data_IF_695759284373
#
_entry.id   IF_695759284373
#
_cell.length_a   1.000
_cell.length_b   1.000
_cell.length_c   1.000
_cell.angle_alpha   90.00
_cell.angle_beta   90.00
_cell.angle_gamma   90.00
#
_symmetry.space_group_name_H-M   'P 1'
#
loop_
_entity.id
_entity.type
_entity.pdbx_description
1 polymer ?
#
# COMPACT_ATOMS: atom_id res chain seq x y z
N UNK A 1 -5.15 -18.72 -3.50
CA UNK A 1 -4.14 -19.12 -3.03
C UNK A 1 -3.55 -17.31 -2.80
N UNK A 2 -2.88 -16.45 -1.80
CA UNK A 2 -2.44 -15.86 -1.92
C UNK A 2 -1.18 -15.89 -2.06
N UNK A 3 -0.62 -15.33 -3.48
CA UNK A 3 0.76 -15.15 -3.79
C UNK A 3 1.87 -14.11 -3.69
N UNK A 4 1.13 -12.43 -3.67
CA UNK A 4 1.58 -11.69 -3.13
C UNK A 4 0.56 -10.32 -2.24
N UNK A 5 0.89 -10.36 -0.67
CA UNK A 5 0.04 -9.93 0.16
C UNK A 5 0.54 -8.46 -0.05
N UNK A 6 -0.98 -7.57 -0.27
CA UNK A 6 -0.48 -5.66 0.08
C UNK A 6 0.08 -5.05 1.32
N UNK A 7 0.87 -4.34 1.10
CA UNK A 7 1.56 -3.85 2.16
C UNK A 7 1.58 -2.48 1.50
N UNK A 8 1.41 -1.72 2.94
CA UNK A 8 1.65 -0.35 2.81
C UNK A 8 2.70 0.47 1.83
N UNK A 9 2.34 1.34 1.10
CA UNK A 9 3.48 1.67 0.09
C UNK A 9 3.92 2.14 1.03
N UNK A 10 5.62 2.57 0.53
CA UNK A 10 6.46 3.12 1.42
C UNK A 10 6.34 4.74 1.10
N UNK A 11 5.77 5.28 -0.34
CA UNK A 11 5.48 6.95 0.17
C UNK A 11 4.38 7.04 1.85
N UNK A 12 3.38 6.10 1.79
CA UNK A 12 2.55 6.13 2.75
C UNK A 12 2.99 6.07 4.06
N UNK A 13 4.19 4.80 4.28
CA UNK A 13 5.02 4.97 5.38
C UNK A 13 5.58 6.05 6.03
N UNK A 14 6.14 6.89 4.54
CA UNK A 14 7.27 8.15 5.40
C UNK A 14 5.92 9.17 5.89
N UNK A 15 4.75 9.21 4.74
CA UNK A 15 3.76 10.88 5.23
C UNK A 15 3.23 9.85 6.75
N UNK A 16 3.18 8.96 7.45
CA UNK A 16 2.99 8.55 8.86
C UNK A 16 3.97 8.78 9.84
N UNK A 17 5.20 8.36 9.36
CA UNK A 17 6.29 8.88 9.89
C UNK A 17 6.51 10.15 10.65
N UNK A 18 6.34 11.09 9.20
CA UNK A 18 6.28 12.41 9.34
C UNK A 18 5.37 13.19 10.00
N UNK A 19 4.06 12.76 9.93
CA UNK A 19 2.80 12.65 10.46
C UNK A 19 2.85 12.74 12.32
N UNK A 20 3.42 11.64 12.24
CA UNK A 20 3.74 11.78 13.91
C UNK A 20 4.74 12.37 14.95
N UNK A 21 5.88 12.86 13.80
CA UNK A 21 6.90 13.54 14.43
C UNK A 21 7.24 15.21 13.58
N UNK A 22 6.34 16.20 12.69
CA UNK A 22 6.44 17.08 12.60
C UNK A 22 4.85 17.51 11.91
N UNK A 23 4.35 18.95 12.15
CA UNK A 23 3.17 19.42 11.52
C UNK A 23 3.33 19.26 9.96
N UNK A 24 2.13 18.43 9.15
CA UNK A 24 2.18 18.58 7.92
C UNK A 24 1.07 19.64 7.79
N UNK A 25 1.54 20.16 6.31
CA UNK A 25 0.38 21.15 5.87
C UNK A 25 -0.65 20.83 5.46
N UNK A 26 -1.69 21.36 5.71
CA UNK A 26 -3.02 21.27 4.73
C UNK A 26 -3.20 20.00 3.60
N UNK A 27 -2.40 20.78 2.26
CA UNK A 27 -2.04 19.72 1.53
C UNK A 27 -1.56 18.52 1.79
N UNK A 28 -0.68 18.52 2.43
CA UNK A 28 0.28 17.14 2.60
C UNK A 28 -0.76 16.25 3.64
N UNK A 29 -1.39 17.04 4.60
CA UNK A 29 -2.78 16.31 5.42
C UNK A 29 -3.63 15.85 4.40
N UNK A 30 -4.30 16.51 3.48
CA UNK A 30 -5.35 15.68 2.74
C UNK A 30 -4.69 14.52 1.78
N UNK A 31 -3.60 15.01 1.64
CA UNK A 31 -2.61 13.70 0.12
C UNK A 31 -2.36 12.56 1.36
N UNK A 32 -2.30 12.09 2.36
CA UNK A 32 -2.01 11.26 3.52
C UNK A 32 -3.62 10.97 3.51
N UNK A 33 -4.74 11.57 3.80
CA UNK A 33 -5.78 11.10 3.94
C UNK A 33 -6.59 10.75 2.85
N UNK A 34 -6.08 10.84 1.51
CA UNK A 34 -6.24 10.24 0.53
C UNK A 34 -5.57 8.91 0.00
N UNK A 35 -4.40 8.72 0.89
CA UNK A 35 -3.47 7.64 0.96
C UNK A 35 -4.57 6.42 1.73
N UNK A 36 -4.31 7.37 2.47
CA UNK A 36 -5.42 5.97 4.12
C UNK A 36 -6.41 5.44 3.48
N UNK A 37 -7.41 6.11 2.34
CA UNK A 37 -8.25 6.08 1.84
C UNK A 37 -8.65 4.96 0.91
N UNK A 38 -7.32 5.20 -0.02
CA UNK A 38 -6.73 4.36 -1.18
C UNK A 38 -6.64 2.76 -0.16
N UNK A 39 -6.05 2.76 0.11
CA UNK A 39 -5.32 1.72 0.91
C UNK A 39 -6.39 0.66 2.07
N UNK A 40 -7.26 1.78 2.35
CA UNK A 40 -8.30 1.54 3.81
C UNK A 40 -9.42 0.42 2.76
N UNK A 41 -9.28 0.84 1.55
CA UNK A 41 -10.66 0.63 0.48
C UNK A 41 -9.99 -0.64 -0.37
N UNK A 42 -9.02 -0.66 -0.66
CA UNK A 42 -8.25 -1.91 -1.41
C UNK A 42 -7.53 -3.12 -0.26
N UNK A 43 -7.63 -2.85 1.23
CA UNK A 43 -7.82 -4.23 1.76
C UNK A 43 -9.22 -4.13 2.21
N UNK A 44 -10.37 -3.70 2.55
CA UNK A 44 -11.29 -4.03 2.23
C UNK A 44 -11.63 -5.36 1.44
N UNK A 45 -11.14 -5.31 0.00
CA UNK A 45 -11.39 -5.57 -1.02
C UNK A 45 -10.68 -7.45 -1.01
N UNK A 46 -9.27 -7.07 -0.45
CA UNK A 46 -8.61 -7.96 -0.26
C UNK A 46 -9.37 -9.22 0.61
N UNK A 47 -9.87 -8.37 1.77
CA UNK A 47 -10.25 -9.33 2.89
C UNK A 47 -11.71 -10.11 1.79
N UNK A 48 -12.30 -9.84 1.11
CA UNK A 48 -13.69 -10.55 0.42
C UNK A 48 -12.76 -11.06 -0.10
N UNK A 49 -11.89 -10.93 -1.09
CA UNK A 49 -11.33 -11.95 -2.02
C UNK A 49 -10.67 -13.61 -1.45
N UNK A 50 -10.13 -12.67 -0.20
CA UNK A 50 -9.82 -13.96 0.90
C UNK A 50 -10.45 -15.03 0.98
N UNK A 51 -11.59 -14.84 1.37
CA UNK A 51 -12.99 -15.51 0.98
C UNK A 51 -13.53 -16.25 0.17
N UNK A 52 -12.92 -16.28 -1.04
CA UNK A 52 -13.24 -17.43 -2.30
C UNK A 52 -12.63 -18.54 -1.92
N UNK A 53 -13.70 -19.49 -2.10
CA UNK A 53 -13.59 -20.50 -1.66
C UNK A 53 -14.02 -21.52 -3.11
N UNK A 54 -13.78 -22.79 -2.95
CA UNK A 54 -14.07 -23.37 -4.31
C UNK A 54 -13.27 -23.13 -6.03
N UNK A 55 -12.70 -22.20 -5.57
CA UNK A 55 -12.11 -21.50 -6.99
C UNK A 55 -10.12 -21.98 -6.98
N UNK A 56 -9.61 -23.08 -7.42
CA UNK A 56 -8.09 -22.63 -7.71
C UNK A 56 -8.18 -21.06 -8.40
N UNK A 57 -7.44 -20.42 -7.75
CA UNK A 57 -7.12 -19.18 -8.13
C UNK A 57 -5.47 -18.72 -7.89
N UNK A 58 -4.48 -17.66 -7.88
CA UNK A 58 -3.46 -17.09 -7.38
C UNK A 58 -3.83 -16.02 -7.44
N UNK A 59 -3.79 -14.96 -6.18
CA UNK A 59 -4.42 -13.63 -5.94
C UNK A 59 -3.21 -12.76 -5.86
N UNK A 60 -2.99 -12.10 -6.36
CA UNK A 60 -1.38 -10.91 -6.60
C UNK A 60 -2.29 -9.48 -6.34
N UNK A 61 -1.78 -9.13 -5.39
CA UNK A 61 -2.30 -7.76 -4.64
C UNK A 61 -1.13 -6.58 -4.78
N UNK A 62 -1.48 -5.65 -5.32
CA UNK A 62 -0.96 -4.18 -5.33
C UNK A 62 1.06 -4.27 -6.06
N UNK A 63 0.35 -4.62 -7.23
CA UNK A 63 1.74 -5.25 -8.24
C UNK A 63 1.85 -3.57 -9.06
N UNK A 64 3.35 -3.27 -8.69
CA UNK A 64 3.61 -2.24 -9.47
C UNK A 64 4.83 -2.76 -10.13
N UNK A 65 4.45 -2.87 -11.42
CA UNK A 65 5.29 -3.31 -12.85
C UNK A 65 5.43 -2.29 -13.62
N UNK A 66 6.38 -2.33 -14.44
CA UNK A 66 7.14 -1.30 -15.42
C UNK A 66 7.27 -2.15 -17.04
N UNK A 67 6.81 -1.43 -18.40
CA UNK A 67 6.71 -1.69 -19.42
C UNK A 67 6.71 -0.56 -19.82
N UNK A 68 7.73 -0.93 -20.99
CA UNK A 68 8.20 0.18 -22.13
C UNK A 68 8.72 1.67 -21.42
N UNK A 69 9.17 1.63 -20.34
CA UNK A 69 9.72 2.89 -19.50
C UNK A 69 8.55 3.71 -19.12
N UNK A 70 7.08 2.64 -18.66
CA UNK A 70 6.03 3.29 -18.63
C UNK A 70 5.47 2.53 -17.08
N UNK A 71 5.65 2.95 -15.89
CA UNK A 71 5.19 2.36 -14.46
C UNK A 71 3.77 2.24 -14.43
N UNK A 72 3.65 1.51 -14.26
CA UNK A 72 1.37 0.64 -13.83
C UNK A 72 1.60 -0.18 -12.72
N UNK A 73 0.43 0.21 -11.93
CA UNK A 73 0.27 -0.36 -10.46
C UNK A 73 -1.40 -1.46 -11.22
N UNK A 74 -1.41 -2.47 -10.42
CA UNK A 74 -2.31 -3.24 -10.58
C UNK A 74 -3.01 -3.82 -9.04
N UNK A 75 -3.90 -2.73 -8.93
CA UNK A 75 -4.30 -3.22 -7.06
C UNK A 75 -5.02 -4.30 -6.87
N UNK A 76 -5.41 -5.41 -7.59
CA UNK A 76 -5.63 -6.60 -7.00
C UNK A 76 -5.60 -7.27 -8.71
N UNK A 77 -5.01 -8.22 -8.84
CA UNK A 77 -5.11 -9.89 -9.56
C UNK A 77 -5.51 -11.37 -9.45
N UNK A 78 -6.15 -11.77 -9.96
CA UNK A 78 -6.87 -12.84 -9.70
C UNK A 78 -6.33 -13.63 -11.07
N UNK A 79 -5.65 -14.92 -10.81
CA UNK A 79 -5.85 -15.59 -12.39
C UNK A 79 -6.18 -16.86 -11.69
N UNK A 80 -7.24 -17.02 -13.02
CA UNK A 80 -8.24 -18.96 -12.55
C UNK A 80 -7.21 -19.71 -13.59
N UNK A 81 -8.47 -20.63 -13.94
CA UNK A 81 -7.51 -21.71 -15.18
C UNK A 81 -7.94 -20.56 -16.46
N UNK A 82 -8.99 -19.95 -16.83
CA UNK A 82 -9.23 -19.87 -17.79
C UNK A 82 -9.43 -18.06 -18.09
N UNK A 83 -9.22 -16.93 -17.04
CA UNK A 83 -9.30 -16.24 -17.08
C UNK A 83 -8.02 -15.24 -16.18
N UNK A 84 -7.77 -14.33 -16.15
CA UNK A 84 -7.30 -13.43 -15.16
C UNK A 84 -8.05 -12.01 -15.26
N UNK A 85 -8.30 -11.53 -13.86
CA UNK A 85 -9.07 -10.30 -13.32
C UNK A 85 -8.26 -9.31 -12.95
N UNK A 86 -8.39 -8.28 -13.41
CA UNK A 86 -7.87 -7.02 -13.11
C UNK A 86 -8.44 -6.08 -12.46
N UNK A 87 -8.39 -5.66 -11.13
CA UNK A 87 -9.24 -4.95 -10.58
C UNK A 87 -9.00 -3.49 -9.91
N UNK A 88 -9.65 -2.72 -10.56
CA UNK A 88 -9.12 -1.29 -9.86
C UNK A 88 -10.33 -0.73 -8.93
N UNK A 89 -9.74 -0.80 -7.78
CA UNK A 89 -10.55 -0.19 -6.33
C UNK A 89 -10.57 1.28 -5.87
N UNK A 90 -12.30 1.22 -5.98
CA UNK A 90 -12.27 2.79 -5.40
C UNK A 90 -13.07 2.72 -4.21
N UNK A 91 -12.98 3.58 -3.20
CA UNK A 91 -13.30 3.88 -2.32
C UNK A 91 -13.87 5.29 -2.10
N UNK A 92 -14.88 5.61 -2.78
CA UNK A 92 -15.40 6.71 -2.74
C UNK A 92 -16.90 6.40 -2.14
N UNK A 93 -16.81 7.71 -1.56
CA UNK A 93 -18.28 7.56 -0.74
C UNK A 93 -19.15 8.78 -0.71
N UNK A 94 -20.66 8.58 -1.42
CA UNK A 94 -21.10 9.29 -1.19
C UNK A 94 -22.25 9.23 -2.67
N UNK A 95 -22.61 10.38 -3.19
CA UNK A 95 -23.00 10.31 -4.15
C UNK A 95 -22.00 10.74 -5.68
N UNK A 96 -22.28 10.31 -6.62
CA UNK A 96 -21.65 10.62 -8.43
C UNK A 96 -22.42 10.67 -9.25
N UNK A 97 -21.93 10.87 -10.38
CA UNK A 97 -22.72 10.84 -11.51
C UNK A 97 -21.88 11.00 -12.86
N UNK A 98 -21.98 9.85 -13.40
CA UNK A 98 -21.57 9.65 -14.52
C UNK A 98 -22.38 10.18 -15.91
N UNK A 99 -21.17 11.17 -16.87
CA UNK A 99 -21.98 11.71 -17.87
C UNK A 99 -21.09 11.06 -18.76
N UNK A 100 -22.15 10.33 -19.81
CA UNK A 100 -22.12 9.58 -21.01
C UNK A 100 -20.97 10.24 -22.44
N UNK A 101 -22.08 11.25 -22.12
CA UNK A 101 -21.30 12.09 -23.46
C UNK A 101 -20.04 12.54 -23.09
N UNK A 102 -19.87 12.55 -22.26
CA UNK A 102 -17.95 13.24 -22.05
C UNK A 102 -17.21 12.04 -21.29
N UNK A 103 -17.59 10.96 -21.26
CA UNK A 103 -17.06 9.84 -20.31
C UNK A 103 -16.29 10.55 -19.36
N UNK A 104 -16.88 11.56 -18.35
CA UNK A 104 -16.75 12.09 -16.90
C UNK A 104 -17.89 12.13 -16.00
N UNK A 105 -16.66 11.80 -14.64
CA UNK A 105 -17.28 11.72 -13.57
C UNK A 105 -17.25 12.45 -12.97
N UNK A 106 -18.37 13.00 -11.78
CA UNK A 106 -18.61 14.07 -11.17
C UNK A 106 -18.64 13.73 -9.80
N UNK A 107 -18.36 14.44 -8.49
CA UNK A 107 -18.85 14.35 -7.16
C UNK A 107 -20.57 15.26 -7.35
N UNK A 108 -21.17 14.43 -6.43
CA UNK A 108 -22.87 15.58 -6.28
C UNK A 108 -22.51 16.12 -5.21
N UNK A 109 -22.16 17.64 -5.03
CA UNK A 109 -22.37 18.48 -4.07
C UNK A 109 -23.81 18.99 -4.10
N UNK A 110 -23.79 19.73 -2.88
CA UNK A 110 -24.96 20.55 -2.30
C UNK A 110 -24.72 21.99 -3.79
N UNK A 111 -23.64 22.72 -3.66
CA UNK A 111 -23.12 23.97 -4.59
C UNK A 111 -22.88 23.46 -5.59
N UNK A 112 -22.20 23.04 -6.18
CA UNK A 112 -21.82 22.35 -7.92
C UNK A 112 -20.95 21.18 -7.99
N UNK A 113 -21.69 20.12 -8.95
CA UNK A 113 -20.56 19.04 -9.08
C UNK A 113 -19.32 19.61 -9.39
N UNK A 114 -18.60 18.87 -8.75
CA UNK A 114 -16.78 18.47 -8.54
C UNK A 114 -16.58 17.68 -9.35
N UNK A 115 -15.69 17.58 -10.66
CA UNK A 115 -15.30 16.39 -11.65
C UNK A 115 -13.93 16.20 -10.53
N UNK A 116 -14.20 14.94 -10.83
CA UNK A 116 -13.41 13.74 -10.50
C UNK A 116 -12.60 12.98 -11.45
N UNK A 117 -11.50 12.52 -10.97
CA UNK A 117 -10.93 11.43 -12.27
C UNK A 117 -12.03 10.29 -12.42
N UNK A 118 -12.18 10.00 -13.56
CA UNK A 118 -12.48 8.70 -14.40
C UNK A 118 -11.90 7.48 -14.10
N UNK A 119 -12.20 6.29 -13.46
CA UNK A 119 -11.41 5.45 -13.04
C UNK A 119 -10.97 4.32 -14.15
N UNK A 120 -11.83 4.66 -14.63
CA UNK A 120 -11.69 4.12 -16.24
C UNK A 120 -10.25 4.12 -17.01
N UNK A 121 -10.58 5.48 -16.90
CA UNK A 121 -8.59 5.81 -17.51
C UNK A 121 -7.26 5.48 -16.91
N UNK A 122 -7.51 5.12 -15.77
CA UNK A 122 -6.64 4.24 -14.77
C UNK A 122 -6.86 2.49 -15.19
N UNK A 123 -7.96 2.32 -15.15
CA UNK A 123 -8.62 1.11 -15.83
C UNK A 123 -7.34 0.23 -17.29
N UNK A 124 -8.17 0.95 -18.05
CA UNK A 124 -7.58 1.19 -19.71
C UNK A 124 -6.18 0.94 -19.70
N UNK A 125 -5.17 2.40 -18.62
CA UNK A 125 -3.91 2.43 -19.10
C UNK A 125 -3.30 0.91 -18.58
N UNK A 126 -3.92 0.62 -17.51
CA UNK A 126 -3.12 -0.58 -16.38
C UNK A 126 -3.83 -1.65 -17.29
N UNK A 127 -4.73 -1.73 -17.97
CA UNK A 127 -5.00 -3.04 -18.95
C UNK A 127 -4.73 -3.30 -20.24
N UNK A 128 -4.29 -2.04 -20.76
CA UNK A 128 -3.22 -1.99 -22.24
C UNK A 128 -1.96 -2.33 -22.11
N UNK A 129 -1.26 -1.89 -20.96
CA UNK A 129 -0.02 -2.06 -20.41
C UNK A 129 0.41 -3.23 -20.38
N UNK A 130 -0.77 -4.16 -19.23
CA UNK A 130 -0.28 -5.22 -18.83
C UNK A 130 -0.76 -6.47 -19.84
N UNK A 131 -1.76 -5.92 -20.79
CA UNK A 131 -1.79 -7.18 -21.56
C UNK A 131 -0.50 -7.10 -23.16
N UNK A 132 0.03 -5.96 -23.53
CA UNK A 132 1.34 -5.98 -23.78
C UNK A 132 2.49 -6.77 -23.46
N UNK A 133 2.68 -6.55 -21.75
CA UNK A 133 3.43 -7.26 -21.33
C UNK A 133 3.54 -8.58 -21.07
N UNK A 134 2.41 -9.30 -21.09
CA UNK A 134 2.14 -10.40 -21.23
C UNK A 134 2.08 -11.32 -22.11
N UNK A 135 1.69 -10.34 -23.51
CA UNK A 135 2.09 -11.12 -24.77
C UNK A 135 3.58 -11.54 -25.05
N UNK A 136 4.52 -10.38 -24.55
CA UNK A 136 5.89 -9.92 -24.84
C UNK A 136 6.51 -11.42 -24.29
N UNK A 137 5.99 -11.84 -22.75
CA UNK A 137 6.58 -13.29 -22.25
C UNK A 137 5.52 -14.42 -22.83
N UNK A 138 5.13 -14.29 -23.80
CA UNK A 138 3.97 -15.16 -24.37
C UNK A 138 2.78 -15.80 -23.94
N UNK A 139 2.34 -14.82 -22.76
CA UNK A 139 1.16 -15.27 -22.02
C UNK A 139 -0.16 -14.84 -22.84
N UNK A 140 -1.23 -15.40 -23.50
CA UNK A 140 -2.03 -15.31 -24.15
C UNK A 140 -3.87 -16.11 -23.17
N UNK A 141 -3.40 -15.54 -21.68
CA UNK A 141 -4.67 -15.23 -21.17
C UNK A 141 -5.64 -14.01 -20.95
N UNK A 142 -6.95 -14.41 -21.17
CA UNK A 142 -8.14 -13.57 -21.67
C UNK A 142 -7.83 -12.62 -20.05
N UNK A 143 -8.04 -11.47 -20.27
CA UNK A 143 -7.96 -10.45 -18.94
C UNK A 143 -8.99 -9.83 -18.99
N UNK A 144 -9.91 -10.09 -17.78
CA UNK A 144 -11.26 -8.96 -17.32
C UNK A 144 -10.84 -7.88 -16.84
N UNK A 145 -10.99 -6.60 -16.79
CA UNK A 145 -10.47 -5.38 -16.27
C UNK A 145 -12.21 -5.17 -15.65
N UNK A 146 -11.99 -4.63 -14.51
CA UNK A 146 -13.35 -4.24 -13.59
C UNK A 146 -12.84 -3.10 -12.86
N UNK A 147 -13.68 -2.35 -12.76
CA UNK A 147 -13.47 -0.71 -11.54
C UNK A 147 -14.24 -1.43 -10.54
N UNK A 148 -14.02 -1.75 -9.21
CA UNK A 148 -14.64 -1.82 -7.93
C UNK A 148 -14.93 -0.92 -7.25
N UNK A 149 -16.08 -0.25 -6.79
CA UNK A 149 -16.63 0.44 -5.91
C UNK A 149 -16.70 -0.40 -4.57
N UNK A 150 -15.99 0.14 -3.75
CA UNK A 150 -15.57 -0.89 -2.19
C UNK A 150 -16.56 -0.13 -1.26
N UNK A 151 -17.10 0.77 -1.16
CA UNK A 151 -17.49 1.65 -0.14
C UNK A 151 -19.19 1.36 -0.45
N UNK A 152 -19.46 0.72 1.00
CA UNK A 152 -21.40 0.21 0.93
C UNK A 152 -21.95 1.81 0.57
N UNK A 153 -21.39 2.99 0.96
CA UNK A 153 -22.42 4.28 0.96
C UNK A 153 -22.22 5.23 -0.50
N UNK A 154 -21.42 4.30 -1.44
CA UNK A 154 -21.35 4.90 -2.92
C UNK A 154 -22.60 4.50 -3.70
N UNK A 155 -22.86 5.80 -4.40
CA UNK A 155 -23.47 5.77 -5.39
C UNK A 155 -23.26 6.15 -6.54
N UNK A 156 -23.28 5.67 -7.92
CA UNK A 156 -23.12 6.27 -9.30
C UNK A 156 -24.63 6.27 -9.78
N UNK A 157 -24.96 8.23 -10.09
CA UNK A 157 -26.06 7.94 -10.75
C UNK A 157 -25.90 7.95 -12.35
N UNK A 158 -27.05 7.41 -13.19
CA UNK A 158 -26.48 7.52 -14.66
C UNK A 158 -24.89 6.36 -14.83
N UNK A 159 -25.08 5.78 -14.08
CA UNK A 159 -24.06 4.14 -14.12
C UNK A 159 -24.10 3.58 -15.97
N UNK A 160 -23.28 3.61 -16.70
CA UNK A 160 -23.66 3.32 -17.77
C UNK A 160 -23.79 1.78 -17.50
N UNK A 161 -24.54 0.47 -18.42
CA UNK A 161 -24.20 -1.27 -18.11
C UNK A 161 -23.39 -1.48 -19.03
N UNK A 162 -22.65 -0.68 -20.19
CA UNK A 162 -21.84 -1.58 -20.86
C UNK A 162 -20.22 -1.15 -20.43
N UNK A 163 -20.28 -0.20 -19.02
CA UNK A 163 -18.89 -0.45 -18.50
C UNK A 163 -18.58 -1.33 -17.55
N UNK A 164 -17.63 -1.57 -17.80
CA UNK A 164 -17.34 -2.49 -16.30
C UNK A 164 -17.10 -2.28 -14.94
N UNK A 165 -18.00 -1.52 -14.23
CA UNK A 165 -18.41 -0.81 -13.09
C UNK A 165 -18.98 -1.96 -12.14
N UNK A 166 -18.57 -2.44 -11.01
CA UNK A 166 -18.79 -3.16 -10.38
C UNK A 166 -19.71 -2.63 -9.05
N UNK A 167 -21.02 -2.35 -9.18
CA UNK A 167 -21.20 -1.85 -7.70
C UNK A 167 -20.89 -2.43 -6.78
N UNK A 168 -21.19 -1.30 -5.24
CA UNK A 168 -21.08 -2.18 -3.85
C UNK A 168 -22.02 -3.49 -3.77
N UNK A 169 -23.21 -3.44 -4.23
CA UNK A 169 -24.14 -4.54 -3.83
C UNK A 169 -23.75 -5.57 -4.80
N UNK A 170 -22.68 -5.42 -5.79
CA UNK A 170 -22.79 -6.36 -7.08
C UNK A 170 -21.46 -6.97 -6.25
N UNK A 171 -20.87 -6.48 -5.75
CA UNK A 171 -19.70 -7.71 -5.35
C UNK A 171 -19.15 -8.68 -5.19
N UNK A 172 -19.95 -9.23 -3.94
CA UNK A 172 -20.16 -10.66 -3.55
C UNK A 172 -20.61 -11.30 -4.48
N UNK A 173 -21.47 -11.66 -5.32
CA UNK A 173 -22.18 -12.27 -6.50
C UNK A 173 -21.28 -12.07 -7.66
N UNK A 174 -20.47 -11.34 -7.98
CA UNK A 174 -19.20 -11.25 -9.02
C UNK A 174 -18.31 -11.60 -8.61
N UNK A 175 -17.82 -11.91 -7.39
CA UNK A 175 -16.62 -12.94 -6.74
C UNK A 175 -16.77 -14.03 -6.65
N UNK A 176 -18.38 -14.60 -6.12
CA UNK A 176 -18.64 -15.72 -6.60
C UNK A 176 -18.96 -16.26 -7.75
N UNK A 177 -19.44 -15.22 -8.99
CA UNK A 177 -19.17 -15.62 -9.86
C UNK A 177 -17.74 -16.14 -10.78
N UNK A 178 -16.80 -16.29 -10.16
CA UNK A 178 -15.15 -15.90 -10.38
C UNK A 178 -15.01 -17.49 -10.43
N UNK A 179 -15.94 -18.38 -10.16
CA UNK A 179 -16.43 -20.08 -9.66
C UNK A 179 -17.15 -20.48 -10.99
N UNK A 180 -16.42 -21.58 -11.72
CA UNK A 180 -17.57 -22.23 -12.26
C UNK A 180 -16.57 -23.54 -13.75
N UNK A 181 -15.48 -23.59 -13.26
CA UNK A 181 -14.67 -24.47 -14.05
C UNK A 181 -13.80 -25.55 -13.08
N UNK A 182 -14.36 -26.77 -13.73
CA UNK A 182 -13.97 -28.10 -13.12
C UNK A 182 -12.16 -28.30 -13.61
N UNK A 183 -11.46 -27.47 -14.26
CA UNK A 183 -10.07 -27.23 -14.82
C UNK A 183 -9.45 -26.57 -13.81
N UNK A 184 -8.78 -27.07 -13.42
CA UNK A 184 -7.39 -26.65 -12.26
C UNK A 184 -5.96 -25.90 -12.69
N UNK A 185 -5.78 -24.94 -11.95
CA UNK A 185 -4.64 -24.08 -12.19
C UNK A 185 -3.14 -25.20 -13.17
N UNK A 186 -2.86 -25.05 -13.76
CA UNK A 186 -1.73 -25.72 -14.62
C UNK A 186 -0.22 -25.30 -13.75
N UNK A 187 0.87 -25.45 -14.67
CA UNK A 187 2.15 -25.02 -14.38
C UNK A 187 2.46 -23.15 -14.77
N UNK A 188 1.82 -22.89 -16.17
CA UNK A 188 1.88 -21.67 -16.50
C UNK A 188 0.82 -20.76 -15.78
N UNK A 189 0.75 -20.97 -15.47
CA UNK A 189 -0.26 -20.57 -13.98
C UNK A 189 0.52 -19.91 -12.98
N UNK A 190 1.04 -20.62 -12.26
CA UNK A 190 2.51 -20.55 -11.59
C UNK A 190 3.24 -19.93 -11.81
N UNK A 191 4.11 -20.04 -13.23
CA UNK A 191 5.00 -19.80 -14.05
C UNK A 191 4.65 -17.94 -13.75
N UNK A 192 3.48 -17.66 -14.42
CA UNK A 192 2.78 -15.87 -14.68
C UNK A 192 2.55 -15.17 -13.86
N UNK A 193 2.08 -16.33 -12.32
CA UNK A 193 2.13 -15.03 -10.80
C UNK A 193 3.14 -15.21 -10.48
N UNK A 194 4.32 -16.25 -10.44
CA UNK A 194 5.99 -16.18 -10.02
C UNK A 194 6.88 -14.71 -10.75
N UNK A 195 6.48 -15.31 -12.30
CA UNK A 195 7.06 -14.48 -13.30
C UNK A 195 6.42 -13.02 -12.52
N UNK A 196 5.31 -12.06 -12.46
CA UNK A 196 4.70 -11.22 -12.25
C UNK A 196 5.48 -10.92 -10.97
N UNK A 197 5.17 -11.74 -9.74
CA UNK A 197 5.86 -11.50 -8.57
C UNK A 197 7.70 -11.31 -8.90
N UNK A 198 8.25 -11.55 -8.97
CA UNK A 198 9.64 -11.32 -9.70
C UNK A 198 9.76 -9.92 -10.49
N UNK A 199 8.76 -9.53 -11.02
CA UNK A 199 8.89 -7.79 -12.03
C UNK A 199 8.08 -7.31 -11.09
N UNK A 200 8.12 -7.26 -10.04
CA UNK A 200 7.18 -6.35 -8.87
C UNK A 200 8.76 -5.09 -8.17
N UNK A 201 8.55 -4.06 -8.74
CA UNK A 201 8.98 -3.24 -8.25
C UNK A 201 9.07 -2.59 -6.67
N UNK A 202 10.10 -2.72 -6.01
CA UNK A 202 9.75 -2.13 -4.54
C UNK A 202 9.93 -0.84 -4.34
N UNK A 203 10.34 0.05 -5.38
CA UNK A 203 10.73 1.68 -5.21
C UNK A 203 9.83 1.97 -6.31
N UNK A 204 9.00 2.50 -6.13
CA UNK A 204 8.56 3.96 -7.35
C UNK A 204 9.66 4.98 -6.78
N UNK A 205 10.48 6.26 -7.53
CA UNK A 205 10.59 7.05 -7.51
C UNK A 205 9.81 7.86 -6.26
N UNK A 206 9.85 8.59 -5.90
CA UNK A 206 8.89 9.09 -4.87
C UNK A 206 8.76 10.94 -5.64
N UNK A 207 7.36 10.70 -5.99
CA UNK A 207 7.16 12.05 -7.06
C UNK A 207 6.80 13.64 -5.73
N UNK A 208 5.92 13.37 -4.91
CA UNK A 208 5.44 14.16 -3.83
C UNK A 208 6.05 14.16 -2.63
N UNK A 209 6.93 13.46 -1.70
CA UNK A 209 7.15 13.59 -0.84
C UNK A 209 7.47 15.31 -0.03
N UNK A 210 7.01 15.69 1.09
CA UNK A 210 7.08 16.72 2.07
C UNK A 210 8.54 16.94 1.51
N UNK A 211 8.90 18.05 2.27
CA UNK A 211 10.39 18.64 2.22
C UNK A 211 10.52 18.55 3.77
N UNK A 212 11.24 17.62 4.49
CA UNK A 212 12.23 17.59 5.85
C UNK A 212 13.45 17.36 5.64
N UNK A 213 13.95 18.07 6.80
CA UNK A 213 15.28 17.17 7.72
C UNK A 213 15.37 17.17 8.69
N UNK A 214 16.50 15.96 9.20
CA UNK A 214 16.55 15.10 10.45
C UNK A 214 16.37 16.48 11.56
N UNK A 215 16.78 17.74 11.83
CA UNK A 215 16.32 18.68 12.63
C UNK A 215 15.05 19.07 12.68
N UNK A 216 13.97 19.19 12.00
CA UNK A 216 12.53 19.48 11.75
C UNK A 216 12.17 18.71 12.36
N UNK A 217 12.45 17.30 11.90
CA UNK A 217 11.55 16.16 12.96
C UNK A 217 11.43 15.95 14.22
N UNK A 218 10.45 15.64 15.25
CA UNK A 218 11.04 15.41 17.18
C UNK A 218 10.84 14.03 16.51
N UNK A 219 12.20 13.93 17.87
CA UNK A 219 12.80 12.58 17.74
C UNK A 219 11.87 12.31 19.54
N UNK A 220 11.82 10.81 19.46
CA UNK A 220 11.10 9.77 20.51
C UNK A 220 10.58 8.55 20.03
N UNK A 221 10.05 7.82 20.68
CA UNK A 221 9.37 6.82 20.54
C UNK A 221 7.95 6.96 20.22
N UNK A 222 7.51 6.78 19.08
CA UNK A 222 6.03 6.78 18.63
C UNK A 222 5.46 5.16 18.79
N UNK A 223 4.42 5.62 19.32
CA UNK A 223 3.42 4.36 19.21
C UNK A 223 2.76 3.40 18.33
N UNK A 224 3.32 2.24 17.90
CA UNK A 224 2.79 1.34 16.56
C UNK A 224 1.64 1.11 17.19
N UNK A 225 0.54 1.82 17.64
CA UNK A 225 -1.03 2.11 17.73
C UNK A 225 -1.53 2.77 17.10
N UNK A 226 -1.21 3.76 18.06
CA UNK A 226 -1.91 5.36 17.62
C UNK A 226 -1.03 6.64 17.16
N UNK A 227 0.31 6.55 16.92
CA UNK A 227 1.31 6.85 16.28
C UNK A 227 1.47 7.95 17.50
N UNK A 228 1.32 7.99 18.55
CA UNK A 228 1.90 9.40 19.33
C UNK A 228 2.95 9.19 19.90
N UNK A 229 4.23 10.51 20.02
CA UNK A 229 5.03 10.31 20.83
C UNK A 229 5.13 9.98 22.05
N UNK A 230 3.55 9.73 22.87
CA UNK A 230 3.63 9.41 24.39
C UNK A 230 3.92 8.07 24.43
N UNK A 231 5.01 7.48 24.49
CA UNK A 231 5.39 6.33 24.76
C UNK A 231 6.37 6.23 25.89
N UNK A 232 6.36 5.44 27.42
CA UNK A 232 7.41 5.30 28.17
C UNK A 232 7.74 3.76 27.93
N UNK A 233 9.14 4.07 28.97
CA UNK A 233 9.64 2.51 28.98
C UNK A 233 9.40 1.80 30.46
N UNK A 234 9.00 0.92 30.40
CA UNK A 234 8.42 0.06 31.26
C UNK A 234 9.40 -0.86 31.36
N UNK A 235 10.31 -1.16 32.47
CA UNK A 235 11.42 -2.93 32.32
C UNK A 235 11.93 -2.47 30.78
N UNK A 236 11.30 -4.10 30.54
CA UNK A 236 11.82 -4.37 29.33
C UNK A 236 10.81 -4.26 28.21
N UNK A 237 9.79 -3.62 28.55
CA UNK A 237 9.12 -3.45 27.44
C UNK A 237 8.41 -1.69 27.70
N UNK A 238 7.99 -1.34 26.73
CA UNK A 238 7.52 0.19 26.10
C UNK A 238 6.00 0.08 25.94
N UNK A 239 5.44 1.00 26.72
CA UNK A 239 3.72 1.17 26.86
C UNK A 239 3.28 2.70 26.32
N UNK A 240 2.21 2.46 25.52
CA UNK A 240 2.41 4.04 25.18
C UNK A 240 1.11 4.58 25.95
N UNK A 241 1.01 6.08 26.57
CA UNK A 241 0.06 6.48 26.92
C UNK A 241 -1.74 6.83 27.02
N UNK A 242 -1.49 6.66 25.55
CA UNK A 242 -2.74 7.14 24.58
C UNK A 242 -3.44 5.80 24.79
N UNK A 243 -3.01 4.45 23.74
CA UNK A 243 -3.42 3.65 23.28
C UNK A 243 -3.09 2.27 24.36
N UNK A 244 -2.07 2.55 25.40
CA UNK A 244 -1.87 1.45 25.87
C UNK A 244 -1.26 0.17 25.35
N UNK A 245 -1.09 0.52 24.62
CA UNK A 245 -0.42 -0.74 23.48
C UNK A 245 1.21 -0.63 24.11
N UNK A 246 1.54 -1.87 23.99
CA UNK A 246 2.56 -2.16 24.85
C UNK A 246 3.44 -3.33 23.22
N UNK A 247 4.85 -2.90 23.31
CA UNK A 247 5.65 -3.38 22.68
C UNK A 247 6.96 -3.70 23.42
N UNK A 248 7.64 -4.70 22.86
CA UNK A 248 9.04 -4.89 23.33
C UNK A 248 9.88 -3.95 23.21
N UNK A 249 11.01 -3.97 24.16
CA UNK A 249 12.15 -2.67 24.09
C UNK A 249 13.13 -3.30 22.53
N UNK A 250 12.88 -4.72 22.36
CA UNK A 250 13.60 -4.85 21.01
C UNK A 250 13.09 -4.93 20.10
N UNK A 251 12.07 -4.72 19.83
CA UNK A 251 10.78 -4.54 18.94
C UNK A 251 10.86 -2.79 18.38
N UNK A 252 10.74 -1.78 19.58
CA UNK A 252 10.51 -1.00 19.28
C UNK A 252 11.69 -0.39 18.81
N UNK A 253 12.87 -0.65 19.05
CA UNK A 253 14.49 0.13 18.84
C UNK A 253 14.58 -0.44 17.26
N UNK A 254 13.95 -1.94 16.93
CA UNK A 254 14.52 -2.13 15.46
C UNK A 254 13.17 -1.16 14.61
N UNK A 255 12.10 -1.28 15.11
CA UNK A 255 11.14 -0.43 14.30
C UNK A 255 11.70 1.02 13.73
N UNK A 256 12.12 1.68 15.33
CA UNK A 256 12.36 2.90 14.96
C UNK A 256 14.12 3.23 14.22
N UNK A 257 14.87 1.67 13.58
CA UNK A 257 15.81 1.89 13.36
C UNK A 257 15.81 1.87 11.64
N UNK A 258 14.50 0.79 11.78
CA UNK A 258 13.64 1.00 10.15
C UNK A 258 13.44 2.13 9.60
N UNK A 259 12.56 2.85 10.54
CA UNK A 259 11.70 4.19 10.50
C UNK A 259 13.28 5.16 10.11
N UNK A 260 14.12 5.02 10.70
CA UNK A 260 15.30 6.49 10.74
C UNK A 260 15.84 5.67 8.87
N UNK A 261 16.47 4.76 8.90
CA UNK A 261 16.27 3.75 7.30
C UNK A 261 15.56 4.76 6.47
N UNK A 262 14.81 4.35 6.73
CA UNK A 262 13.79 5.28 5.94
C UNK A 262 13.75 6.32 5.48
N UNK A 263 13.70 7.12 5.88
CA UNK A 263 13.53 8.47 6.18
C UNK A 263 14.74 9.16 5.56
N UNK A 264 15.63 8.51 6.30
CA UNK A 264 17.51 9.23 5.95
C UNK A 264 17.90 8.17 5.72
N UNK A 265 17.79 7.60 4.73
CA UNK A 265 18.65 6.63 3.44
C UNK A 265 20.37 6.57 3.07
N UNK A 266 20.74 8.11 3.06
CA UNK A 266 22.09 8.44 3.35
C UNK A 266 22.92 8.30 4.46
N UNK A 267 22.29 8.60 5.47
CA UNK A 267 22.21 8.79 6.92
C UNK A 267 23.05 7.60 7.72
N UNK A 268 24.15 7.31 8.12
CA UNK A 268 24.73 5.88 8.73
C UNK A 268 24.20 5.84 10.25
N UNK A 269 23.38 4.14 9.77
CA UNK A 269 23.32 4.10 11.23
C UNK A 269 23.89 3.90 12.62
N UNK A 270 24.14 4.25 13.29
CA UNK A 270 25.24 4.57 14.40
C UNK A 270 24.36 4.46 16.39
N UNK A 271 24.79 4.20 16.84
CA UNK A 271 24.46 4.19 18.29
C UNK A 271 23.84 5.08 19.17
N UNK A 272 24.77 6.59 18.60
CA UNK A 272 24.47 7.94 18.97
C UNK A 272 23.21 8.53 18.06
N UNK A 273 23.39 8.38 17.12
CA UNK A 273 22.13 8.61 15.97
C UNK A 273 21.02 8.03 16.57
N UNK A 274 20.78 6.66 16.64
CA UNK A 274 19.61 6.09 17.24
C UNK A 274 18.69 6.13 18.80
N UNK A 275 20.17 6.23 19.36
CA UNK A 275 19.52 7.10 20.96
C UNK A 275 19.45 8.55 20.80
N UNK A 276 19.75 8.97 20.10
CA UNK A 276 19.15 10.76 19.99
C UNK A 276 17.89 10.56 19.17
N UNK A 277 17.35 9.75 18.00
CA UNK A 277 16.98 9.10 17.21
C UNK A 277 15.64 9.00 18.34
N UNK A 278 15.36 7.76 19.31
CA UNK A 278 14.56 7.33 20.02
C UNK A 278 14.46 8.54 21.01
N UNK A 279 14.94 9.73 21.27
CA UNK A 279 14.52 10.75 22.40
C UNK A 279 15.02 10.67 23.47
N UNK A 280 16.10 9.84 23.56
CA UNK A 280 16.88 9.64 24.38
C UNK A 280 16.48 8.72 25.78
N UNK A 281 15.34 8.30 25.71
CA UNK A 281 14.34 7.36 26.27
C UNK A 281 14.83 6.22 27.19
N UNK A 282 16.28 5.16 26.19
CA UNK A 282 16.57 4.08 26.03
C UNK A 282 17.86 4.00 26.08
N UNK A 283 18.68 3.51 27.43
CA UNK A 283 19.89 3.55 27.56
C UNK A 283 21.19 3.61 26.04
N UNK A 284 21.72 4.25 26.36
CA UNK A 284 22.82 4.04 24.80
C UNK A 284 23.14 2.45 24.94
N UNK A 285 24.14 2.01 26.19
CA UNK A 285 24.56 0.60 25.86
C UNK A 285 23.07 -0.58 25.61
N UNK A 286 21.79 0.05 26.05
CA UNK A 286 20.83 -1.12 25.45
C UNK A 286 20.94 -1.01 23.85
N UNK A 287 21.06 0.01 23.63
CA UNK A 287 20.48 0.26 21.67
C UNK A 287 21.60 -0.06 21.17
N UNK A 288 22.84 0.04 21.67
CA UNK A 288 24.33 -0.48 21.87
C UNK A 288 23.84 -2.12 21.19
N UNK A 289 23.53 -2.78 22.08
CA UNK A 289 23.52 -4.38 22.35
C UNK A 289 22.36 -5.02 21.72
N UNK A 290 21.18 -4.15 21.26
CA UNK A 290 20.23 -4.21 20.26
C UNK A 290 20.67 -4.03 18.41
N UNK A 291 21.76 -3.33 18.32
CA UNK A 291 22.38 -2.73 17.29
C UNK A 291 23.25 -4.24 16.97
N UNK A 292 23.56 -4.57 17.79
CA UNK A 292 25.16 -5.38 17.72
C UNK A 292 24.52 -6.85 17.47
N UNK A 293 23.33 -6.81 18.01
CA UNK A 293 22.61 -8.46 18.19
C UNK A 293 21.59 -8.29 16.51
N UNK A 294 21.40 -7.59 16.25
CA UNK A 294 20.18 -7.56 14.67
C UNK A 294 21.09 -7.21 13.37
N UNK A 295 22.76 -6.36 13.48
CA UNK A 295 23.42 -5.81 12.09
C UNK A 295 24.47 -6.27 12.05
N UNK A 296 24.75 -6.10 11.18
CA UNK A 296 26.10 -6.01 10.57
C UNK A 296 27.20 -4.97 11.21
N UNK A 297 28.60 -4.97 11.85
CA UNK A 297 29.17 -3.67 12.39
C UNK A 297 29.82 -3.05 11.08
N UNK A 298 30.08 -1.98 10.57
CA UNK A 298 31.18 -1.50 9.71
C UNK A 298 32.23 -0.51 10.33
N UNK A 299 33.53 -0.42 10.07
CA UNK A 299 34.48 0.21 10.47
C UNK A 299 34.66 1.57 9.21
N UNK A 300 34.75 3.29 9.51
CA UNK A 300 35.09 3.68 8.63
C UNK A 300 35.80 5.06 9.62
N UNK A 301 37.20 4.55 9.35
CA UNK A 301 38.55 5.38 10.04
C UNK A 301 38.15 4.98 11.40
N UNK A 302 37.59 6.49 12.16
CA UNK A 302 37.47 6.59 13.32
C UNK A 302 35.69 5.91 14.09
N UNK A 303 34.67 5.72 12.84
CA UNK A 303 34.04 5.95 13.08
C UNK A 303 33.01 4.76 13.14
N UNK A 304 32.23 3.52 14.40
CA UNK A 304 31.51 2.48 14.20
C UNK A 304 29.94 2.94 13.83
N UNK A 305 29.61 1.88 12.60
CA UNK A 305 28.18 2.38 12.08
C UNK A 305 27.67 0.83 11.72
N UNK A 306 26.17 0.52 11.41
CA UNK A 306 25.66 -0.38 11.25
C UNK A 306 24.71 -0.52 10.06
N UNK A 307 24.65 -1.78 9.46
CA UNK A 307 24.12 -1.95 8.35
C UNK A 307 23.05 -3.37 8.46
#
# INVERSE_FOLDING_TARGET
MLVKSRTMSREMQIYLSLNARMTLHEKEQQYLWNLEKGYEGECMFDALTEKLEGCNHFILNDLLLKHNNTTFQIDSFIITPRNAYLFEVKNFEGDYYYDASSDHMYFKSLSKPKEVTNPLTQLNRCNSLLRQLLSNFGYNIPILASVVFINSEFTLYQSPLDKPFIHPTQINRYLKGLENTSSGLNNKHTELAEKLTSLHMVDSPFKNLPGYSYDQVKKGLVCAGCASLSVFIEGRSARCVRCHKVEALEEIVLRHVREFRMLFPVSKITTSGIFEWCGRGISSKTINRILDKHFSIKRSRRWRYYE
#
